data_IF_893079199017
#
_entry.id   IF_893079199017
#
_cell.length_a   1.000
_cell.length_b   1.000
_cell.length_c   1.000
_cell.angle_alpha   90.00
_cell.angle_beta   90.00
_cell.angle_gamma   90.00
#
_symmetry.space_group_name_H-M   'P 1'
#
loop_
_entity.id
_entity.type
_entity.pdbx_description
1 polymer ?
#
# COMPACT_ATOMS: atom_id res chain seq x y z
N UNK A 1 -26.98 4.15 1.26
CA UNK A 1 -26.05 5.53 1.59
C UNK A 1 -25.89 6.19 0.17
N UNK A 2 -25.00 5.32 -0.70
CA UNK A 2 -24.24 6.21 -1.81
C UNK A 2 -25.63 6.84 -2.61
N UNK A 3 -26.57 6.13 -2.95
CA UNK A 3 -28.10 6.53 -3.72
C UNK A 3 -28.52 7.56 -3.17
N UNK A 4 -28.72 8.37 -1.82
CA UNK A 4 -28.81 9.41 -0.78
C UNK A 4 -27.81 10.34 -1.11
N UNK A 5 -26.58 10.37 -0.87
CA UNK A 5 -25.64 11.11 -1.26
C UNK A 5 -25.44 11.43 -3.12
N UNK A 6 -26.27 10.55 -3.65
CA UNK A 6 -26.59 11.28 -5.13
C UNK A 6 -26.98 11.93 -5.46
N UNK A 7 -28.49 12.20 -4.36
CA UNK A 7 -29.49 13.11 -4.21
C UNK A 7 -29.57 14.06 -3.42
N UNK A 8 -28.14 14.46 -2.94
CA UNK A 8 -27.79 15.33 -2.83
C UNK A 8 -27.83 15.76 -1.14
N UNK A 9 -27.91 14.41 -0.47
CA UNK A 9 -28.63 13.95 0.86
C UNK A 9 -26.59 14.40 1.43
N UNK A 10 -27.01 15.64 2.80
CA UNK A 10 -26.10 15.88 3.57
C UNK A 10 -26.14 14.33 4.47
N UNK A 11 -24.64 14.17 4.97
CA UNK A 11 -24.68 12.59 5.85
C UNK A 11 -25.11 12.49 7.32
N UNK A 12 -26.23 13.34 7.53
CA UNK A 12 -27.06 13.34 8.55
C UNK A 12 -27.99 12.07 8.31
N UNK A 13 -28.70 12.30 6.80
CA UNK A 13 -29.67 11.41 6.67
C UNK A 13 -29.36 10.09 6.36
N UNK A 14 -28.20 9.61 5.73
CA UNK A 14 -27.62 8.49 5.41
C UNK A 14 -27.45 7.68 6.81
N UNK A 15 -26.84 8.45 7.94
CA UNK A 15 -26.22 8.03 8.76
C UNK A 15 -27.54 7.75 9.72
N UNK A 16 -28.89 8.12 10.12
CA UNK A 16 -29.76 8.02 10.03
C UNK A 16 -30.25 6.94 9.61
N UNK A 17 -30.76 6.95 8.50
CA UNK A 17 -31.08 5.48 8.09
C UNK A 17 -30.32 4.21 8.10
N UNK A 18 -29.15 4.15 8.75
CA UNK A 18 -28.33 3.05 9.26
C UNK A 18 -28.03 2.61 10.10
N UNK A 19 -28.42 3.76 11.05
CA UNK A 19 -28.34 3.86 12.74
C UNK A 19 -26.76 3.82 13.19
N UNK A 20 -26.32 4.41 12.31
CA UNK A 20 -24.78 4.70 12.88
C UNK A 20 -24.63 6.48 13.09
N UNK A 21 -23.61 6.87 13.86
CA UNK A 21 -23.48 8.00 14.31
C UNK A 21 -22.99 8.77 12.92
N UNK A 22 -23.12 9.90 13.03
CA UNK A 22 -22.46 10.33 11.58
C UNK A 22 -21.35 10.97 11.87
N UNK A 23 -20.01 10.69 12.89
CA UNK A 23 -18.68 11.02 13.30
C UNK A 23 -18.34 9.66 12.40
N UNK A 24 -18.70 8.27 12.72
CA UNK A 24 -18.66 7.02 11.89
C UNK A 24 -18.71 6.76 10.66
N UNK A 25 -19.77 7.42 10.06
CA UNK A 25 -20.16 7.60 8.58
C UNK A 25 -18.78 8.98 7.84
N UNK A 26 -18.33 9.76 8.49
CA UNK A 26 -17.31 10.44 8.14
C UNK A 26 -16.22 10.19 8.36
N UNK A 27 -15.53 9.27 9.04
CA UNK A 27 -14.63 8.63 8.81
C UNK A 27 -14.23 7.66 8.28
N UNK A 28 -15.96 7.16 7.41
CA UNK A 28 -16.01 6.18 6.28
C UNK A 28 -15.28 6.89 4.80
N UNK A 29 -16.19 8.36 4.76
CA UNK A 29 -16.00 8.98 3.87
C UNK A 29 -14.41 9.40 3.19
N UNK A 30 -13.41 9.58 4.65
CA UNK A 30 -12.71 9.63 4.14
C UNK A 30 -11.97 8.90 3.86
N UNK A 31 -11.80 7.24 3.77
CA UNK A 31 -10.95 6.86 3.36
C UNK A 31 -11.90 6.29 2.19
N UNK A 32 -13.18 6.09 1.50
CA UNK A 32 -13.88 6.19 0.28
C UNK A 32 -13.79 6.96 -0.44
N UNK A 33 -13.30 7.11 -1.76
CA UNK A 33 -13.01 7.98 -2.87
C UNK A 33 -14.52 7.88 -3.52
N UNK A 34 -15.05 7.08 -3.67
CA UNK A 34 -16.42 7.08 -4.37
C UNK A 34 -17.40 8.06 -3.68
N UNK A 35 -17.27 7.67 -1.72
CA UNK A 35 -18.48 8.46 -1.52
C UNK A 35 -18.15 9.77 -1.52
N UNK A 36 -16.77 10.24 -1.14
CA UNK A 36 -16.27 11.59 -1.36
C UNK A 36 -16.98 12.29 -2.57
N UNK A 37 -16.25 11.72 -3.54
CA UNK A 37 -16.89 12.31 -5.41
C UNK A 37 -18.26 12.69 -4.98
N UNK A 38 -19.19 11.55 -4.48
CA UNK A 38 -20.53 12.03 -4.47
C UNK A 38 -21.00 12.83 -3.57
N UNK A 39 -20.27 13.40 -2.65
CA UNK A 39 -20.53 14.32 -1.55
C UNK A 39 -20.01 15.61 -2.20
N UNK A 40 -18.99 15.99 -3.06
CA UNK A 40 -18.53 16.82 -3.72
C UNK A 40 -19.89 17.04 -5.00
N UNK A 41 -20.39 16.46 -5.48
CA UNK A 41 -21.56 16.56 -6.08
C UNK A 41 -20.71 16.02 -7.92
N UNK A 42 -20.23 14.95 -7.55
CA UNK A 42 -19.28 14.56 -9.16
C UNK A 42 -20.27 13.53 -9.63
N UNK A 43 -20.26 13.55 -10.89
CA UNK A 43 -20.91 12.80 -12.03
C UNK A 43 -20.67 10.72 -11.52
N UNK A 44 -21.54 10.55 -11.81
CA UNK A 44 -21.28 8.64 -11.38
C UNK A 44 -20.49 8.42 -12.21
N UNK A 45 -19.95 9.19 -13.18
CA UNK A 45 -18.81 8.25 -13.94
C UNK A 45 -17.54 8.72 -13.56
N UNK A 46 -17.46 9.90 -12.79
CA UNK A 46 -16.43 10.33 -11.68
C UNK A 46 -15.84 9.26 -10.99
N UNK A 47 -17.20 8.85 -10.05
CA UNK A 47 -17.28 8.07 -8.99
C UNK A 47 -16.68 6.92 -9.20
N UNK A 48 -17.17 6.42 -10.06
CA UNK A 48 -16.77 5.01 -10.58
C UNK A 48 -14.90 5.14 -11.28
N UNK A 49 -14.90 6.34 -11.26
CA UNK A 49 -13.44 5.90 -11.58
C UNK A 49 -12.78 6.51 -10.70
N UNK A 50 -12.89 7.07 -9.34
CA UNK A 50 -12.73 7.25 -8.01
C UNK A 50 -12.34 6.49 -7.31
N UNK A 51 -13.41 5.15 -7.54
CA UNK A 51 -13.48 3.51 -7.00
C UNK A 51 -12.34 2.92 -7.55
N UNK A 52 -12.29 3.06 -9.09
CA UNK A 52 -11.22 1.82 -9.77
C UNK A 52 -9.95 2.70 -9.54
N UNK A 53 -9.50 4.08 -9.14
CA UNK A 53 -8.07 4.28 -9.01
C UNK A 53 -7.87 3.43 -7.07
N UNK A 54 -9.06 3.41 -6.12
CA UNK A 54 -8.65 3.57 -5.11
C UNK A 54 -8.27 1.96 -5.61
N UNK A 55 -8.85 1.22 -6.07
CA UNK A 55 -9.00 -0.83 -6.10
C UNK A 55 -7.44 -0.86 -6.99
N UNK A 56 -6.81 0.22 -7.72
CA UNK A 56 -5.67 -0.53 -8.65
C UNK A 56 -4.73 0.25 -7.54
N UNK A 57 -5.26 1.22 -6.67
CA UNK A 57 -4.01 1.58 -5.47
C UNK A 57 -3.46 0.13 -4.43
N UNK A 58 -4.39 0.18 -4.37
CA UNK A 58 -4.82 -1.21 -3.43
C UNK A 58 -4.11 -2.52 -4.00
N UNK A 59 -4.21 -2.99 -5.20
CA UNK A 59 -3.63 -3.93 -6.09
C UNK A 59 -2.12 -3.83 -5.96
N UNK A 60 -1.73 -2.26 -6.39
CA UNK A 60 -0.40 -2.29 -5.97
C UNK A 60 0.52 -2.63 -5.19
N UNK A 61 -0.14 -1.97 -3.73
CA UNK A 61 -0.29 -2.64 -2.49
C UNK A 61 -0.11 -4.27 -2.05
N UNK A 62 -0.87 -4.49 -2.44
CA UNK A 62 -0.55 -6.13 -2.97
C UNK A 62 -0.19 -7.04 -3.37
N UNK A 63 0.48 -6.17 -4.16
CA UNK A 63 1.45 -7.27 -5.57
C UNK A 63 0.72 -8.03 -6.50
N UNK A 64 -0.06 -7.09 -6.53
CA UNK A 64 -1.33 -7.83 -7.62
C UNK A 64 -2.09 -8.87 -7.27
N UNK A 65 -2.21 -9.42 -6.07
CA UNK A 65 -3.11 -9.86 -5.86
C UNK A 65 -4.91 -9.13 -5.54
N UNK A 66 -5.50 -9.27 -6.35
CA UNK A 66 -7.20 -8.81 -6.47
C UNK A 66 -7.83 -9.19 -5.08
N UNK A 67 -7.96 -10.85 -4.62
CA UNK A 67 -8.50 -10.21 -3.60
C UNK A 67 -8.56 -9.91 -2.66
N UNK A 68 -7.43 -9.51 -1.99
CA UNK A 68 -6.73 -9.09 -1.24
C UNK A 68 -6.91 -7.59 -1.46
N UNK A 69 -6.79 -6.99 -2.74
CA UNK A 69 -7.00 -5.36 -2.90
C UNK A 69 -8.49 -5.59 -2.99
N UNK A 70 -9.33 -6.23 -3.33
CA UNK A 70 -10.84 -6.42 -3.40
C UNK A 70 -11.42 -5.96 -1.91
N UNK A 71 -10.33 -6.87 -1.04
CA UNK A 71 -11.07 -6.52 0.61
C UNK A 71 -10.37 -5.54 1.02
N UNK A 72 -9.20 -5.00 0.77
CA UNK A 72 -8.89 -4.13 1.02
C UNK A 72 -9.60 -2.28 1.18
N UNK A 73 -10.02 -2.34 0.00
CA UNK A 73 -11.07 -1.27 -0.04
C UNK A 73 -12.79 -1.88 0.05
N UNK A 74 -12.85 -2.54 0.38
CA UNK A 74 -14.68 -3.41 0.93
C UNK A 74 -15.07 -3.52 -0.49
N UNK A 75 -14.35 -4.24 -1.47
CA UNK A 75 -15.23 -4.48 -2.58
C UNK A 75 -15.18 -5.42 -2.77
N UNK A 76 -16.31 -6.55 -3.69
CA UNK A 76 -16.37 -7.75 -4.01
C UNK A 76 -15.80 -7.46 -5.36
N UNK A 77 -14.92 -9.40 -5.49
CA UNK A 77 -13.63 -8.80 -6.18
C UNK A 77 -14.67 -9.34 -7.63
N UNK A 78 -15.62 -10.00 -7.78
CA UNK A 78 -16.83 -10.19 -8.52
C UNK A 78 -17.26 -8.46 -9.38
N UNK A 79 -17.55 -7.53 -8.63
CA UNK A 79 -17.12 -6.02 -8.99
C UNK A 79 -16.52 -5.81 -10.03
N UNK A 80 -15.06 -6.33 -9.84
CA UNK A 80 -14.12 -5.76 -10.49
C UNK A 80 -14.14 -6.38 -11.83
N UNK A 81 -14.98 -7.38 -12.01
CA UNK A 81 -15.09 -7.94 -13.54
C UNK A 81 -15.73 -7.57 -14.04
N UNK A 82 -16.85 -7.26 -14.02
CA UNK A 82 -17.55 -5.73 -14.89
C UNK A 82 -16.67 -4.83 -15.43
N UNK A 83 -15.95 -3.93 -14.44
CA UNK A 83 -15.14 -3.49 -14.74
C UNK A 83 -13.62 -3.62 -16.04
N UNK A 84 -13.56 -5.49 -16.29
CA UNK A 84 -12.89 -5.44 -17.11
C UNK A 84 -13.36 -5.12 -18.71
N UNK A 85 -14.79 -5.09 -18.70
CA UNK A 85 -15.44 -5.16 -19.80
C UNK A 85 -15.23 -3.82 -20.25
N UNK A 86 -14.71 -2.56 -19.74
CA UNK A 86 -14.39 -1.71 -19.83
C UNK A 86 -12.96 -1.68 -20.11
N UNK A 87 -12.60 -1.04 -21.98
CA UNK A 87 -11.09 -1.49 -22.36
C UNK A 87 -10.45 -0.36 -21.73
N UNK A 88 -10.51 0.91 -21.17
CA UNK A 88 -9.69 1.86 -20.70
C UNK A 88 -9.14 1.33 -19.33
N UNK A 89 -9.85 0.73 -18.47
CA UNK A 89 -9.78 0.12 -17.29
C UNK A 89 -9.02 -1.05 -17.21
N UNK A 90 -9.27 -1.83 -18.09
CA UNK A 90 -8.92 -3.17 -18.47
C UNK A 90 -7.18 -3.14 -18.91
N UNK A 91 -7.16 -1.58 -19.68
CA UNK A 91 -5.55 -1.77 -20.09
C UNK A 91 -4.63 -0.82 -19.00
N UNK A 92 -5.32 -0.62 -18.23
CA UNK A 92 -4.57 0.39 -16.85
C UNK A 92 -4.07 -0.63 -15.88
N UNK A 93 -5.16 -1.89 -15.54
CA UNK A 93 -4.62 -2.73 -14.66
C UNK A 93 -3.97 -3.41 -15.29
N UNK A 94 -3.82 -3.77 -16.85
CA UNK A 94 -2.53 -4.58 -17.34
C UNK A 94 -1.59 -3.92 -17.32
N UNK A 95 -1.35 -2.39 -17.58
CA UNK A 95 -0.03 -1.47 -17.44
C UNK A 95 0.58 -1.99 -15.94
N UNK A 96 -0.53 -1.89 -14.75
CA UNK A 96 -0.07 -2.16 -13.40
C UNK A 96 0.35 -3.34 -13.28
N UNK A 97 -0.21 -4.30 -13.58
CA UNK A 97 0.20 -5.74 -13.22
C UNK A 97 1.48 -6.17 -13.76
N UNK A 98 1.68 -5.69 -15.02
CA UNK A 98 3.25 -5.46 -15.81
C UNK A 98 4.06 -5.17 -14.59
N UNK A 99 3.89 -3.90 -14.93
CA UNK A 99 5.09 -2.87 -13.71
C UNK A 99 4.94 -4.17 -12.26
N UNK A 100 4.08 -4.70 -11.27
CA UNK A 100 4.18 -5.49 -10.29
C UNK A 100 5.10 -6.54 -10.87
N UNK A 101 4.63 -7.56 -11.88
CA UNK A 101 5.45 -8.15 -12.27
C UNK A 101 6.87 -8.09 -12.21
N UNK A 102 7.20 -7.02 -13.08
CA UNK A 102 8.89 -6.89 -13.42
C UNK A 102 9.16 -6.36 -12.14
N UNK A 103 8.51 -5.46 -11.19
CA UNK A 103 9.22 -5.75 -9.69
C UNK A 103 9.69 -6.23 -8.95
N UNK A 104 8.66 -7.57 -9.53
CA UNK A 104 8.98 -9.09 -8.47
C UNK A 104 9.84 -9.79 -8.98
N UNK A 105 10.10 -9.28 -10.52
CA UNK A 105 11.33 -10.11 -11.10
C UNK A 105 12.98 -9.51 -10.63
N UNK A 106 12.46 -8.30 -10.65
CA UNK A 106 14.23 -7.31 -10.82
C UNK A 106 14.54 -8.25 -9.17
N UNK A 107 15.55 -8.77 -9.60
CA UNK A 107 16.53 -9.14 -8.62
C UNK A 107 17.10 -8.53 -7.45
N UNK A 108 17.00 -8.68 -6.29
CA UNK A 108 17.03 -8.09 -5.02
C UNK A 108 18.48 -7.74 -5.21
N UNK A 109 19.26 -6.66 -5.18
CA UNK A 109 20.11 -6.42 -4.95
C UNK A 109 20.89 -7.06 -3.85
N UNK A 110 22.17 -8.10 -4.44
CA UNK A 110 23.05 -8.28 -3.44
C UNK A 110 23.73 -7.64 -2.69
N UNK A 111 23.36 -7.23 -1.07
CA UNK A 111 24.72 -6.23 -0.58
C UNK A 111 26.04 -7.51 -0.62
N UNK A 112 26.85 -6.85 -1.41
CA UNK A 112 28.25 -7.46 -1.37
C UNK A 112 28.70 -7.46 0.20
N UNK A 113 29.37 -8.48 0.54
CA UNK A 113 29.83 -9.03 1.67
C UNK A 113 30.95 -7.99 2.06
N UNK A 114 31.74 -7.05 1.59
CA UNK A 114 32.36 -6.34 1.83
C UNK A 114 31.71 -4.49 2.68
N UNK A 115 30.19 -4.73 1.81
CA UNK A 115 29.19 -4.30 2.62
C UNK A 115 29.13 -4.17 4.43
N UNK A 116 28.69 -5.20 4.34
CA UNK A 116 28.89 -6.02 5.77
C UNK A 116 29.53 -6.21 6.60
N UNK A 117 30.93 -6.29 6.16
CA UNK A 117 32.29 -6.52 6.51
C UNK A 117 32.45 -5.19 7.08
N UNK A 118 32.51 -3.62 6.11
CA UNK A 118 32.72 -2.37 6.35
C UNK A 118 31.62 -2.08 7.82
N UNK A 119 30.38 -2.52 7.74
CA UNK A 119 29.65 -1.73 8.48
C UNK A 119 29.62 -2.78 10.13
N UNK A 120 29.88 -3.61 10.04
CA UNK A 120 30.70 -4.58 11.46
C UNK A 120 32.27 -3.92 11.47
N UNK A 121 32.66 -3.23 10.85
CA UNK A 121 34.24 -2.67 11.64
C UNK A 121 33.26 -1.87 12.16
N UNK A 122 32.64 -0.75 11.10
CA UNK A 122 31.88 0.68 11.96
C UNK A 122 31.37 0.52 13.86
N UNK A 123 30.66 -0.77 13.92
CA UNK A 123 30.31 -1.43 15.09
C UNK A 123 31.12 -2.02 16.25
N UNK A 124 32.42 -2.25 15.42
CA UNK A 124 33.30 -2.59 16.04
C UNK A 124 33.95 -1.70 16.82
N UNK A 125 34.22 -0.42 16.16
CA UNK A 125 34.48 0.75 16.66
C UNK A 125 34.15 2.15 17.27
N UNK A 126 32.53 1.00 17.55
CA UNK A 126 31.73 2.01 18.73
C UNK A 126 30.60 2.89 18.16
N UNK A 127 30.43 2.67 16.85
CA UNK A 127 29.64 3.06 16.12
C UNK A 127 27.78 2.74 16.08
N UNK A 128 27.21 3.51 16.15
CA UNK A 128 25.47 3.24 16.57
C UNK A 128 25.31 2.10 14.93
N UNK A 129 24.51 1.67 15.34
CA UNK A 129 23.27 0.75 14.34
C UNK A 129 23.40 1.35 12.98
N UNK A 130 22.56 2.90 13.17
CA UNK A 130 21.96 4.13 12.24
C UNK A 130 23.22 4.23 11.87
N UNK A 131 24.31 4.64 12.61
CA UNK A 131 25.33 5.49 12.20
C UNK A 131 26.09 4.42 10.73
N UNK A 132 26.64 3.08 11.41
CA UNK A 132 26.61 2.03 10.46
C UNK A 132 26.37 2.06 9.36
N UNK A 133 25.14 1.78 9.10
CA UNK A 133 24.01 1.53 8.00
C UNK A 133 24.17 2.89 7.24
N UNK A 134 23.46 3.87 7.79
CA UNK A 134 23.98 5.17 7.07
C UNK A 134 25.36 5.03 6.08
N UNK A 135 26.32 5.16 6.97
CA UNK A 135 27.51 5.06 5.98
C UNK A 135 28.05 3.94 5.08
N UNK A 136 27.42 2.90 5.41
CA UNK A 136 27.31 1.78 3.75
C UNK A 136 26.08 1.79 3.08
N UNK A 137 25.33 2.58 3.26
CA UNK A 137 24.57 3.29 2.31
C UNK A 137 23.24 2.29 2.67
N UNK A 138 22.87 1.78 3.57
CA UNK A 138 21.54 0.48 3.38
C UNK A 138 20.72 0.92 4.45
N UNK A 139 19.09 0.06 5.08
CA UNK A 139 18.62 0.59 6.28
C UNK A 139 19.11 0.00 7.52
N UNK A 140 19.21 0.03 8.36
CA UNK A 140 19.49 -0.92 9.74
C UNK A 140 18.41 -2.20 9.69
N UNK A 141 17.21 -2.28 9.16
CA UNK A 141 17.00 -3.57 9.28
C UNK A 141 17.42 -4.37 8.27
N UNK A 142 18.18 -4.09 7.68
CA UNK A 142 18.98 -4.85 6.33
C UNK A 142 20.42 -5.07 7.07
N UNK A 143 21.05 -4.82 7.93
CA UNK A 143 22.00 -5.24 8.47
C UNK A 143 21.56 -6.53 9.52
N UNK A 144 20.09 -6.25 10.20
CA UNK A 144 20.06 -7.36 11.21
C UNK A 144 19.21 -8.39 10.56
N UNK A 145 18.72 -8.12 9.29
CA UNK A 145 18.21 -9.45 8.63
C UNK A 145 19.34 -9.80 7.59
N UNK A 146 20.48 -9.69 7.32
CA UNK A 146 21.54 -10.11 6.81
C UNK A 146 22.52 -10.44 7.66
N UNK A 147 22.62 -10.43 8.79
CA UNK A 147 23.54 -10.64 10.12
C UNK A 147 23.67 -12.18 10.24
N UNK A 148 22.50 -12.99 10.20
CA UNK A 148 22.39 -14.62 10.34
C UNK A 148 23.12 -15.48 9.13
N UNK A 149 23.16 -14.43 8.05
CA UNK A 149 24.17 -15.38 7.04
C UNK A 149 25.59 -14.73 7.04
N UNK A 150 26.06 -13.93 8.13
CA UNK A 150 27.45 -13.35 7.95
C UNK A 150 27.83 -13.14 9.25
N UNK A 151 28.79 -13.43 9.64
CA UNK A 151 29.12 -13.94 11.07
C UNK A 151 29.74 -12.97 11.95
N UNK A 152 30.34 -11.99 11.31
CA UNK A 152 31.18 -10.79 11.95
C UNK A 152 30.20 -9.61 12.31
N UNK A 153 29.26 -9.41 11.26
CA UNK A 153 28.40 -8.47 11.22
C UNK A 153 27.43 -8.96 12.60
N UNK A 154 26.93 -10.30 12.58
CA UNK A 154 26.32 -10.94 13.85
C UNK A 154 26.99 -10.83 15.44
N UNK A 155 28.50 -11.17 15.47
CA UNK A 155 28.90 -10.63 16.53
C UNK A 155 29.25 -8.95 16.93
N UNK A 156 28.75 -8.04 15.93
CA UNK A 156 29.16 -6.76 16.12
C UNK A 156 27.51 -6.15 16.23
N UNK A 157 26.60 -6.85 16.07
CA UNK A 157 25.43 -6.20 16.32
C UNK A 157 24.77 -6.28 17.62
N UNK A 158 24.10 -4.65 17.94
CA UNK A 158 23.90 -4.73 19.40
C UNK A 158 22.31 -5.90 19.59
N UNK A 159 22.08 -6.03 20.49
CA UNK A 159 20.93 -7.25 21.12
C UNK A 159 19.61 -6.08 20.62
N UNK A 160 18.76 -7.29 20.05
CA UNK A 160 17.35 -6.36 19.58
C UNK A 160 16.90 -6.16 20.91
N UNK A 161 16.43 -4.36 20.85
CA UNK A 161 15.43 -4.02 22.11
C UNK A 161 13.87 -4.16 21.76
#
# INVERSE_FOLDING_TARGET
MLAALRAGAALDAPAGALGVPVEHLAAFVLRDSEVRSALAGHSPEEQLRARRHDFLTALRGTDGDRELAAWAVVLDVLDTVEWLADPVYAAEEALLLTAVAERASRPRRRIADELLDRAAELLETGATITEAARRVGVATGTLRSRSGGHPRLAAALPPKR
#
